data_IF_809659930606
#
_entry.id   IF_809659930606
#
_cell.length_a   1.000
_cell.length_b   1.000
_cell.length_c   1.000
_cell.angle_alpha   90.00
_cell.angle_beta   90.00
_cell.angle_gamma   90.00
#
_symmetry.space_group_name_H-M   'P 1'
#
loop_
_entity.id
_entity.type
_entity.pdbx_description
1 polymer ?
#
# COMPACT_ATOMS: atom_id res chain seq x y z
N UNK A 1 8.73 2.63 -22.03
CA UNK A 1 7.45 3.00 -21.99
C UNK A 1 6.38 2.65 -20.75
N UNK A 2 4.87 3.10 -20.38
CA UNK A 2 4.60 2.88 -18.74
C UNK A 2 3.66 1.49 -18.48
N UNK A 3 3.61 1.12 -19.95
CA UNK A 3 2.63 -0.76 -19.87
C UNK A 3 3.92 -1.22 -19.85
N UNK A 4 4.66 -1.21 -20.39
CA UNK A 4 6.06 -1.90 -20.39
C UNK A 4 6.61 -1.99 -18.77
N UNK A 5 6.88 -1.33 -17.69
CA UNK A 5 6.84 -1.34 -16.56
C UNK A 5 5.89 -1.90 -15.56
N UNK A 6 4.77 -1.81 -16.33
CA UNK A 6 4.16 -2.20 -15.61
C UNK A 6 3.63 -3.93 -15.70
N UNK A 7 3.90 -4.30 -16.92
CA UNK A 7 4.36 -5.44 -17.53
C UNK A 7 5.42 -6.18 -16.64
N UNK A 8 6.58 -5.98 -16.86
CA UNK A 8 7.76 -6.13 -15.53
C UNK A 8 7.63 -6.12 -14.37
N UNK A 9 6.45 -5.12 -13.75
CA UNK A 9 6.30 -5.26 -12.25
C UNK A 9 5.17 -6.78 -12.27
N UNK A 10 4.29 -6.80 -12.96
CA UNK A 10 3.58 -8.09 -12.60
C UNK A 10 4.05 -9.17 -12.90
N UNK A 11 5.42 -9.57 -14.04
CA UNK A 11 6.10 -10.47 -14.14
C UNK A 11 7.23 -11.00 -12.95
N UNK A 12 7.64 -9.47 -12.15
CA UNK A 12 8.17 -9.87 -10.82
C UNK A 12 7.82 -10.28 -9.97
N UNK A 13 6.41 -9.92 -9.74
CA UNK A 13 5.27 -10.58 -8.44
C UNK A 13 4.84 -11.95 -9.16
N UNK A 14 4.73 -12.43 -10.29
CA UNK A 14 4.44 -13.98 -10.78
C UNK A 14 5.47 -14.98 -10.39
N UNK A 15 7.10 -14.50 -10.76
CA UNK A 15 7.65 -15.27 -10.63
C UNK A 15 8.24 -15.07 -8.35
N UNK A 16 7.87 -14.23 -8.03
CA UNK A 16 7.54 -13.92 -6.62
C UNK A 16 6.98 -14.71 -5.90
N UNK A 17 5.80 -14.81 -6.45
CA UNK A 17 4.72 -16.24 -6.23
C UNK A 17 5.17 -16.87 -6.05
N UNK A 18 5.70 -17.55 -7.16
CA UNK A 18 5.88 -18.99 -7.77
C UNK A 18 7.50 -19.51 -6.75
N UNK A 19 8.45 -18.65 -6.71
CA UNK A 19 9.63 -18.87 -6.31
C UNK A 19 9.83 -18.53 -4.60
N UNK A 20 8.63 -17.91 -4.14
CA UNK A 20 8.74 -17.34 -2.68
C UNK A 20 9.14 -15.99 -2.87
N UNK A 21 8.75 -15.62 -1.19
CA UNK A 21 9.01 -13.99 -0.72
C UNK A 21 10.86 -14.02 -0.98
N UNK A 22 11.33 -14.99 -0.74
CA UNK A 22 13.20 -14.78 -0.43
C UNK A 22 13.56 -14.29 -1.93
N UNK A 23 13.15 -14.44 -2.90
CA UNK A 23 13.38 -13.63 -4.07
C UNK A 23 13.17 -12.41 -4.13
N UNK A 24 12.78 -11.81 -3.58
CA UNK A 24 12.92 -10.29 -2.78
C UNK A 24 14.21 -9.67 -2.35
N UNK A 25 14.59 -10.72 -1.79
CA UNK A 25 16.66 -10.12 -1.66
C UNK A 25 16.19 -9.89 0.32
N UNK A 26 14.88 -10.54 0.78
CA UNK A 26 14.83 -10.68 2.10
C UNK A 26 15.42 -11.77 2.67
N UNK A 27 16.02 -11.77 3.76
CA UNK A 27 16.20 -13.14 4.80
C UNK A 27 16.28 -12.59 6.30
N UNK A 28 16.41 -13.71 7.40
CA UNK A 28 16.18 -13.33 8.77
C UNK A 28 17.83 -12.96 8.82
N UNK A 29 18.12 -12.04 9.39
CA UNK A 29 17.01 -11.03 10.76
C UNK A 29 16.40 -10.13 10.09
N UNK A 30 16.39 -9.47 8.55
CA UNK A 30 16.04 -8.45 8.22
C UNK A 30 14.73 -8.89 6.96
N UNK A 31 13.92 -9.60 7.85
CA UNK A 31 12.43 -9.75 6.67
C UNK A 31 11.76 -8.50 6.08
N UNK A 32 12.04 -7.27 6.47
CA UNK A 32 11.75 -6.21 5.98
C UNK A 32 12.60 -5.74 5.26
N UNK A 33 12.05 -5.48 3.89
CA UNK A 33 12.96 -4.84 3.03
C UNK A 33 12.10 -3.62 2.23
N UNK A 34 12.71 -3.60 0.61
CA UNK A 34 12.12 -2.67 -0.14
C UNK A 34 10.27 -2.47 -0.18
N UNK A 35 9.48 -3.18 -0.13
CA UNK A 35 8.15 -3.56 0.15
C UNK A 35 7.62 -2.93 0.85
N UNK A 36 8.19 -2.96 2.17
CA UNK A 36 7.71 -1.57 3.91
C UNK A 36 8.01 -0.50 3.31
N UNK A 37 9.80 0.11 2.71
CA UNK A 37 9.85 0.65 2.49
C UNK A 37 9.24 2.26 1.57
N UNK A 38 8.87 1.15 0.48
CA UNK A 38 8.40 1.65 -0.69
C UNK A 38 6.74 2.04 -0.11
N UNK A 39 6.29 1.17 0.40
CA UNK A 39 4.64 1.05 1.03
C UNK A 39 4.98 2.48 2.15
N UNK A 40 5.76 2.75 2.67
CA UNK A 40 5.35 3.98 3.44
C UNK A 40 5.66 5.07 2.85
N UNK A 41 6.61 4.87 1.58
CA UNK A 41 7.02 5.95 1.07
C UNK A 41 5.89 6.53 0.10
N UNK A 42 5.17 5.81 -0.37
CA UNK A 42 3.86 6.24 -1.18
C UNK A 42 2.91 6.71 -0.22
N UNK A 43 2.56 6.04 0.75
CA UNK A 43 1.37 6.91 2.05
C UNK A 43 2.06 8.03 2.24
N UNK A 44 3.47 8.28 2.82
CA UNK A 44 3.98 9.73 2.89
C UNK A 44 3.90 10.59 1.89
N UNK A 45 3.52 10.37 0.26
CA UNK A 45 3.34 11.25 -0.53
C UNK A 45 1.96 11.35 -0.58
N UNK A 46 1.20 10.43 -0.52
CA UNK A 46 -0.30 10.78 -0.44
C UNK A 46 -0.74 11.52 1.15
N UNK A 47 0.06 11.70 1.71
CA UNK A 47 -0.43 12.83 3.05
C UNK A 47 -0.52 14.75 2.51
N UNK A 48 0.97 14.30 1.67
CA UNK A 48 0.76 15.84 1.24
C UNK A 48 -0.23 16.26 0.61
N UNK A 49 -1.14 15.34 -0.35
CA UNK A 49 -1.97 16.21 -1.00
C UNK A 49 -3.47 16.40 -0.16
N UNK A 50 -3.67 15.04 1.30
CA UNK A 50 -4.43 15.49 1.53
C UNK A 50 -4.37 16.30 2.84
N UNK A 51 -3.04 17.13 3.22
CA UNK A 51 -2.99 18.09 3.53
C UNK A 51 -3.28 19.45 3.04
N UNK A 52 -3.12 19.14 1.40
CA UNK A 52 -3.74 20.29 0.10
C UNK A 52 -4.75 20.80 0.53
N UNK A 53 -5.74 19.06 0.43
CA UNK A 53 -7.22 19.44 0.18
C UNK A 53 -7.89 19.59 1.29
N UNK A 54 -7.80 19.18 2.36
CA UNK A 54 -8.36 19.29 3.90
C UNK A 54 -7.72 20.58 4.43
N UNK A 55 -6.54 20.23 5.05
CA UNK A 55 -5.81 21.31 5.92
C UNK A 55 -5.96 22.82 5.39
N UNK A 56 -5.54 22.75 4.06
CA UNK A 56 -5.82 24.20 3.38
C UNK A 56 -6.92 24.50 3.14
N UNK A 57 -8.03 24.25 3.39
CA UNK A 57 -9.23 24.28 2.95
C UNK A 57 -10.05 25.10 4.74
N UNK A 58 -9.38 24.07 5.82
CA UNK A 58 -9.62 24.51 7.19
C UNK A 58 -8.95 26.27 7.33
N UNK A 59 -7.97 26.27 7.22
CA UNK A 59 -6.85 27.36 7.42
C UNK A 59 -7.35 28.27 6.36
N UNK A 60 -8.98 28.27 5.64
CA UNK A 60 -8.51 29.21 4.63
C UNK A 60 -8.23 29.78 3.72
N UNK A 61 -7.05 29.38 3.30
CA UNK A 61 -5.75 29.79 2.12
C UNK A 61 -6.32 29.68 1.01
N UNK A 62 -6.36 30.78 0.64
CA UNK A 62 -7.36 30.74 -1.03
C UNK A 62 -6.15 30.36 -2.28
N UNK A 63 -4.86 30.15 -2.51
CA UNK A 63 -3.62 29.80 -3.12
C UNK A 63 -4.17 28.34 -3.34
N UNK A 64 -4.99 27.69 -2.93
CA UNK A 64 -4.93 26.39 -3.32
C UNK A 64 -5.73 25.44 -4.18
N UNK A 65 -6.98 27.11 -4.47
CA UNK A 65 -8.12 25.86 -5.81
C UNK A 65 -6.97 25.85 -7.07
N UNK A 66 -6.11 26.45 -7.04
CA UNK A 66 -5.17 26.34 -8.61
C UNK A 66 -4.61 24.50 -7.90
N UNK A 67 -4.42 24.18 -6.91
CA UNK A 67 -3.47 22.64 -6.91
C UNK A 67 -3.88 21.79 -6.37
N UNK A 68 -5.57 22.14 -5.41
CA UNK A 68 -6.31 20.72 -4.82
C UNK A 68 -6.89 19.67 -5.78
N UNK A 69 -7.05 19.89 -7.00
CA UNK A 69 -7.51 19.15 -7.70
C UNK A 69 -6.36 17.85 -8.13
N UNK A 70 -5.41 18.43 -8.80
CA UNK A 70 -4.50 17.82 -8.91
C UNK A 70 -3.55 16.63 -7.49
N UNK A 71 -3.75 17.71 -6.52
CA UNK A 71 -3.24 17.19 -5.50
C UNK A 71 -4.15 15.83 -4.45
N UNK A 72 -5.12 15.77 -4.73
CA UNK A 72 -6.32 14.96 -4.43
C UNK A 72 -6.33 13.41 -5.48
N UNK A 73 -5.62 13.92 -6.72
CA UNK A 73 -5.54 13.11 -7.76
C UNK A 73 -4.13 12.34 -7.60
N UNK A 74 -2.86 12.96 -7.34
CA UNK A 74 -1.87 12.33 -6.27
C UNK A 74 -2.17 11.79 -5.18
N UNK A 75 -3.13 12.33 -4.75
CA UNK A 75 -2.95 11.00 -3.11
C UNK A 75 -3.68 9.96 -3.64
N UNK A 76 -4.70 9.67 -4.40
CA UNK A 76 -5.27 8.72 -5.45
C UNK A 76 -4.67 7.36 -5.82
N UNK A 77 -3.77 7.82 -6.31
CA UNK A 77 -3.03 7.55 -7.33
C UNK A 77 -1.30 6.96 -6.26
N UNK A 78 -1.08 7.59 -5.19
CA UNK A 78 -0.23 7.40 -4.16
C UNK A 78 -0.76 6.16 -3.19
N UNK A 79 -1.54 6.12 -3.35
CA UNK A 79 -2.41 5.19 -2.43
C UNK A 79 -2.77 4.13 -2.93
N UNK A 80 -3.03 4.26 -4.06
CA UNK A 80 -3.60 2.96 -4.96
C UNK A 80 -2.53 2.22 -5.44
N UNK A 81 -1.00 2.63 -5.37
CA UNK A 81 0.22 2.06 -5.12
C UNK A 81 1.11 1.99 -4.03
N UNK A 82 1.00 2.61 -2.98
CA UNK A 82 1.25 1.91 -1.33
C UNK A 82 0.07 0.83 -1.81
N UNK A 83 -0.83 0.86 -1.52
CA UNK A 83 -1.91 -0.67 -1.20
C UNK A 83 -1.60 -2.08 -1.84
N UNK A 84 -0.31 -2.00 -2.76
CA UNK A 84 -0.13 -2.90 -3.34
C UNK A 84 0.90 -3.67 -2.67
N UNK A 85 1.26 -3.25 -2.06
CA UNK A 85 2.78 -3.23 -1.29
C UNK A 85 2.46 -4.50 0.17
N UNK A 86 1.64 -4.47 0.93
CA UNK A 86 0.71 -5.21 1.84
C UNK A 86 0.60 -6.08 1.55
N UNK A 87 -0.19 -6.47 -0.14
CA UNK A 87 -0.83 -7.56 -0.52
C UNK A 87 0.80 -8.45 -1.07
N UNK A 88 1.56 -7.52 -1.63
CA UNK A 88 3.09 -8.31 -2.52
C UNK A 88 3.88 -8.55 -1.47
N UNK A 89 4.01 -7.94 -0.61
CA UNK A 89 4.60 -8.42 0.73
C UNK A 89 4.18 -9.66 1.53
N UNK A 90 3.62 -10.16 1.71
CA UNK A 90 3.05 -11.37 2.17
C UNK A 90 3.41 -12.73 1.68
N UNK A 91 3.96 -13.26 2.31
CA UNK A 91 4.25 -14.68 1.49
C UNK A 91 3.25 -15.73 1.00
N UNK A 92 2.13 -15.20 1.37
CA UNK A 92 0.86 -16.04 1.15
C UNK A 92 -0.30 -15.18 0.63
N UNK A 93 -0.08 -14.41 -1.04
CA UNK A 93 -1.16 -13.49 -1.18
C UNK A 93 -2.44 -13.91 -1.27
N UNK A 94 -2.86 -15.28 -1.98
CA UNK A 94 -4.11 -15.61 -1.88
C UNK A 94 -4.82 -15.88 -0.65
N UNK A 95 -4.61 -15.73 0.58
CA UNK A 95 -4.94 -15.52 1.87
C UNK A 95 -4.82 -14.12 2.44
N UNK A 96 -5.10 -12.87 2.02
CA UNK A 96 -4.83 -11.83 2.32
C UNK A 96 -6.82 -11.95 2.54
N UNK A 97 -7.10 -12.28 2.11
CA UNK A 97 -8.74 -11.83 2.44
C UNK A 97 -9.30 -12.49 4.21
N UNK A 98 -8.35 -13.33 4.95
CA UNK A 98 -8.13 -13.84 5.95
C UNK A 98 -8.02 -12.35 7.27
N UNK A 99 -7.34 -11.12 6.50
CA UNK A 99 -7.36 -9.97 7.40
C UNK A 99 -8.46 -9.05 7.28
N UNK A 100 -9.68 -9.30 6.33
CA UNK A 100 -10.99 -8.70 6.84
C UNK A 100 -11.39 -9.04 7.97
N UNK A 101 -12.22 -8.77 8.62
CA UNK A 101 -13.51 -8.76 10.08
C UNK A 101 -14.86 -9.68 9.21
N UNK A 102 -14.90 -10.90 8.61
CA UNK A 102 -15.90 -11.52 8.22
C UNK A 102 -16.23 -12.37 8.94
N UNK A 103 -17.78 -13.11 8.88
CA UNK A 103 -18.37 -14.04 9.34
C UNK A 103 -17.62 -15.66 8.26
N UNK A 104 -16.95 -16.49 8.88
CA UNK A 104 -16.79 -17.49 8.52
C UNK A 104 -17.38 -18.79 8.90
N UNK A 105 -16.90 -19.97 8.84
CA UNK A 105 -17.71 -21.42 9.22
C UNK A 105 -17.07 -21.47 10.23
N UNK A 106 -15.60 -21.27 10.79
CA UNK A 106 -14.98 -21.60 11.57
C UNK A 106 -14.33 -21.07 12.67
N UNK A 107 -15.29 -19.87 12.89
CA UNK A 107 -15.55 -18.96 13.82
C UNK A 107 -14.45 -17.97 14.46
N UNK A 108 -13.25 -17.94 13.55
CA UNK A 108 -12.30 -17.21 13.77
C UNK A 108 -12.37 -15.76 13.31
N UNK A 109 -11.59 -15.02 13.91
CA UNK A 109 -11.26 -13.42 13.85
C UNK A 109 -9.81 -12.88 13.73
N UNK A 110 -9.83 -11.90 13.24
CA UNK A 110 -8.58 -11.11 13.35
C UNK A 110 -8.28 -10.61 14.50
N UNK A 111 -6.85 -10.25 15.01
CA UNK A 111 -6.52 -9.88 15.95
C UNK A 111 -6.56 -8.44 16.11
N UNK A 112 -7.42 -7.91 16.61
CA UNK A 112 -7.15 -6.34 16.78
C UNK A 112 -6.40 -4.98 17.50
N UNK A 113 -5.08 -6.34 18.01
CA UNK A 113 -3.98 -5.26 18.75
C UNK A 113 -2.81 -5.48 17.90
N UNK A 114 -2.58 -6.33 16.75
CA UNK A 114 -1.86 -5.45 15.15
C UNK A 114 -1.88 -4.27 14.86
N UNK A 115 -1.02 -3.53 15.01
CA UNK A 115 -0.55 -2.40 13.94
C UNK A 115 -1.02 -2.73 12.37
N UNK A 116 -0.60 -3.76 12.24
CA UNK A 116 -0.36 -4.12 10.56
C UNK A 116 -1.89 -4.27 10.45
N UNK A 117 -2.67 -4.64 11.06
CA UNK A 117 -4.41 -4.60 10.73
C UNK A 117 -5.12 -3.76 10.72
N UNK A 118 -4.45 -2.56 11.74
CA UNK A 118 -4.88 -1.02 11.59
C UNK A 118 -4.69 -0.68 10.40
N UNK A 119 -3.45 -0.83 9.65
CA UNK A 119 -3.19 -0.33 8.20
C UNK A 119 -4.12 -0.71 7.13
N UNK A 120 -4.96 -2.19 7.81
CA UNK A 120 -6.05 -2.79 6.50
C UNK A 120 -6.99 -1.92 6.54
#
# INVERSE_FOLDING_TARGET
>A
GFLMALGLGVLSFAIQVDVGIGYSGISHPIAWGFYITNFVFWIGIGHAGTLISAVFYLTRAPWRTAIYRSAEAMTVFAVFTAGLFPLVHIGRPWLAFWLIPYPNERMLWVNFKSPLLWDV
#
